data_IF_151592670136
#
_entry.id   IF_151592670136
#
_cell.length_a   1.000
_cell.length_b   1.000
_cell.length_c   1.000
_cell.angle_alpha   90.00
_cell.angle_beta   90.00
_cell.angle_gamma   90.00
#
_symmetry.space_group_name_H-M   'P 1'
#
loop_
_entity.id
_entity.type
_entity.pdbx_description
1 polymer ?
#
# COMPACT_ATOMS: atom_id res chain seq x y z
N UNK A 1 8.44 -15.30 28.62
CA UNK A 1 9.04 -15.62 27.40
C UNK A 1 9.71 -17.28 27.30
N UNK A 2 8.68 -17.82 27.51
CA UNK A 2 9.21 -19.95 27.37
C UNK A 2 9.82 -19.80 25.87
N UNK A 3 10.92 -20.66 25.74
CA UNK A 3 11.36 -20.96 24.33
C UNK A 3 10.92 -22.28 24.21
N UNK A 4 10.65 -23.45 24.75
CA UNK A 4 10.27 -25.07 24.63
C UNK A 4 8.92 -24.89 25.48
N UNK A 5 7.92 -25.45 25.13
CA UNK A 5 7.08 -26.36 25.94
C UNK A 5 7.26 -27.01 27.27
N UNK A 6 7.60 -27.45 28.15
CA UNK A 6 8.08 -28.61 28.93
C UNK A 6 6.57 -29.82 28.54
N UNK A 7 6.95 -31.00 29.24
CA UNK A 7 6.27 -32.11 28.63
C UNK A 7 4.32 -32.27 28.54
N UNK A 8 4.55 -31.50 30.21
CA UNK A 8 2.77 -31.54 30.76
C UNK A 8 2.17 -30.43 29.73
N UNK A 9 2.96 -29.34 29.49
CA UNK A 9 2.37 -28.07 29.11
C UNK A 9 1.84 -28.77 27.27
N UNK A 10 3.11 -29.81 26.76
CA UNK A 10 2.80 -30.59 25.28
C UNK A 10 1.48 -31.26 25.30
N UNK A 11 1.06 -31.88 26.64
CA UNK A 11 0.06 -33.05 27.25
C UNK A 11 -1.04 -32.19 26.73
N UNK A 12 -1.76 -31.28 27.93
CA UNK A 12 -2.40 -30.29 27.80
C UNK A 12 -3.04 -29.36 26.50
N UNK A 13 -1.67 -29.06 25.92
CA UNK A 13 -1.52 -28.39 24.27
C UNK A 13 -2.31 -30.03 23.34
N UNK A 14 -1.79 -31.16 23.24
CA UNK A 14 -2.02 -31.65 22.59
C UNK A 14 -3.80 -32.39 22.78
N UNK A 15 -4.04 -32.13 24.35
CA UNK A 15 -5.46 -32.58 24.49
C UNK A 15 -6.32 -31.72 24.36
N UNK A 16 -6.24 -30.38 24.79
CA UNK A 16 -6.55 -29.69 24.20
C UNK A 16 -7.36 -29.56 22.69
N UNK A 17 -6.51 -29.05 21.89
CA UNK A 17 -6.45 -29.21 20.33
C UNK A 17 -6.75 -30.73 19.50
N UNK A 18 -7.64 -31.91 20.69
CA UNK A 18 -7.52 -33.44 20.08
C UNK A 18 -6.52 -33.91 18.95
N UNK A 19 -5.03 -33.74 19.30
CA UNK A 19 -4.23 -34.36 18.39
C UNK A 19 -3.95 -35.91 18.82
N UNK A 20 -3.54 -36.73 17.74
CA UNK A 20 -3.95 -37.92 17.83
C UNK A 20 -2.34 -38.87 17.99
N UNK A 21 -1.88 -38.02 18.95
CA UNK A 21 -0.13 -38.34 19.60
C UNK A 21 -0.57 -38.98 20.96
N UNK A 22 0.03 -40.22 21.12
CA UNK A 22 0.08 -40.91 22.45
C UNK A 22 1.14 -40.77 23.37
N UNK A 23 0.71 -40.14 24.78
CA UNK A 23 1.27 -39.71 25.80
C UNK A 23 3.12 -40.63 25.88
N UNK A 24 3.23 -41.42 25.52
CA UNK A 24 4.96 -41.88 25.28
C UNK A 24 5.82 -41.23 24.50
N UNK A 25 5.17 -40.20 23.29
CA UNK A 25 5.35 -40.04 22.40
C UNK A 25 4.85 -38.02 22.27
N UNK A 26 4.58 -37.66 23.12
CA UNK A 26 4.01 -36.04 23.38
C UNK A 26 5.46 -35.55 23.48
N UNK A 27 6.45 -36.16 24.12
CA UNK A 27 7.48 -35.61 24.73
C UNK A 27 8.61 -35.32 23.47
N UNK A 28 8.60 -36.15 22.80
CA UNK A 28 9.20 -35.79 21.60
C UNK A 28 8.57 -34.84 20.36
N UNK A 29 7.58 -34.32 20.46
CA UNK A 29 6.83 -33.43 20.07
C UNK A 29 6.78 -33.65 18.19
N UNK A 30 6.34 -34.78 17.70
CA UNK A 30 6.55 -34.87 16.34
C UNK A 30 5.48 -34.73 15.44
N UNK A 31 6.00 -34.24 14.50
CA UNK A 31 5.36 -33.89 13.29
C UNK A 31 3.81 -34.90 13.14
N UNK A 32 2.81 -34.26 13.37
CA UNK A 32 1.41 -34.62 13.14
C UNK A 32 1.04 -34.19 11.32
N UNK A 33 0.77 -35.13 10.68
CA UNK A 33 -0.08 -34.62 9.62
C UNK A 33 -1.51 -35.43 9.56
N UNK A 34 -2.24 -34.98 9.67
CA UNK A 34 -3.97 -35.75 9.14
C UNK A 34 -4.45 -36.50 8.00
N UNK A 35 -4.88 -37.56 7.72
CA UNK A 35 -5.06 -38.75 7.13
C UNK A 35 -5.52 -37.60 5.78
N UNK A 36 -5.13 -38.03 5.15
CA UNK A 36 -5.58 -37.24 3.53
C UNK A 36 -6.75 -37.29 3.04
N UNK A 37 -7.69 -37.65 3.92
CA UNK A 37 -9.38 -37.95 4.01
C UNK A 37 -9.76 -37.13 4.52
N UNK A 38 -9.17 -36.75 5.37
CA UNK A 38 -9.66 -35.74 6.78
C UNK A 38 -9.95 -34.97 6.91
N UNK A 39 -11.00 -34.23 7.43
CA UNK A 39 -11.67 -32.69 7.17
C UNK A 39 -10.83 -31.57 7.13
N UNK A 40 -9.63 -31.64 7.67
CA UNK A 40 -8.85 -30.59 7.97
C UNK A 40 -7.85 -30.36 6.05
N UNK A 41 -7.57 -32.09 5.91
CA UNK A 41 -6.84 -31.75 4.73
C UNK A 41 -7.91 -31.76 3.60
N UNK A 42 -9.09 -32.06 3.24
CA UNK A 42 -10.26 -31.55 2.00
C UNK A 42 -10.05 -30.05 2.13
N UNK A 43 -10.16 -29.62 3.37
CA UNK A 43 -10.60 -28.23 3.60
C UNK A 43 -9.19 -27.29 3.07
N UNK A 44 -8.09 -27.92 3.30
CA UNK A 44 -6.48 -27.33 2.74
C UNK A 44 -6.44 -27.35 1.25
N UNK A 45 -6.91 -28.52 0.90
CA UNK A 45 -6.65 -28.39 -0.85
C UNK A 45 -7.71 -27.59 -1.51
N UNK A 46 -9.13 -28.19 -0.81
CA UNK A 46 -10.07 -26.85 -1.35
C UNK A 46 -9.67 -25.58 -1.40
N UNK A 47 -9.13 -24.74 -0.13
CA UNK A 47 -8.26 -23.58 -0.77
C UNK A 47 -7.38 -23.24 -1.21
N UNK A 48 -6.28 -24.27 -1.31
CA UNK A 48 -5.38 -24.31 -2.27
C UNK A 48 -5.81 -23.83 -3.68
N UNK A 49 -6.78 -25.10 -3.92
CA UNK A 49 -7.28 -25.14 -5.17
C UNK A 49 -7.60 -23.83 -5.84
N UNK A 50 -8.54 -23.58 -4.97
CA UNK A 50 -8.98 -21.91 -5.43
C UNK A 50 -8.05 -20.58 -5.15
N UNK A 51 -7.02 -20.74 -4.93
CA UNK A 51 -5.81 -19.76 -5.17
C UNK A 51 -4.82 -20.06 -5.66
N UNK A 52 -5.08 -21.08 -6.34
CA UNK A 52 -4.54 -21.49 -7.71
C UNK A 52 -3.18 -22.40 -7.54
N UNK A 53 -3.40 -23.07 -6.42
CA UNK A 53 -2.09 -24.03 -5.73
C UNK A 53 -1.41 -23.90 -4.80
N UNK A 54 -0.37 -24.81 -4.05
CA UNK A 54 0.58 -24.42 -3.43
C UNK A 54 1.13 -22.99 -2.98
N UNK A 55 1.30 -22.11 -1.91
CA UNK A 55 2.37 -21.06 -1.77
C UNK A 55 3.08 -21.25 -1.12
N UNK A 56 4.17 -20.35 -1.79
CA UNK A 56 4.23 -18.76 -3.22
C UNK A 56 4.36 -20.19 -4.39
N UNK A 57 3.23 -19.80 -4.77
CA UNK A 57 3.23 -19.98 -6.41
C UNK A 57 3.92 -18.60 -7.14
N UNK A 58 5.49 -18.91 -7.86
CA UNK A 58 5.54 -18.07 -8.49
C UNK A 58 5.61 -17.80 -9.85
N UNK A 59 5.14 -17.41 -10.64
CA UNK A 59 5.32 -17.19 -12.20
C UNK A 59 6.64 -16.54 -12.24
N UNK A 60 7.43 -16.89 -13.77
CA UNK A 60 8.62 -16.62 -14.12
C UNK A 60 8.11 -15.61 -15.64
N UNK A 61 6.52 -16.00 -15.76
CA UNK A 61 6.39 -14.78 -17.19
C UNK A 61 6.18 -13.68 -16.40
N UNK A 62 6.90 -12.82 -17.49
CA UNK A 62 6.57 -11.56 -17.26
C UNK A 62 5.51 -10.88 -17.91
N UNK A 63 4.63 -9.67 -16.94
CA UNK A 63 3.25 -9.12 -17.39
C UNK A 63 4.21 -8.11 -17.49
N UNK A 64 3.35 -7.78 -19.12
CA UNK A 64 4.33 -6.73 -20.01
C UNK A 64 3.06 -5.55 -19.57
N UNK A 65 3.44 -4.39 -19.39
CA UNK A 65 2.54 -3.32 -19.76
C UNK A 65 2.96 -2.21 -20.43
N UNK A 66 2.25 -1.40 -21.27
CA UNK A 66 2.26 -0.84 -22.09
C UNK A 66 2.60 0.50 -20.72
N UNK A 67 3.98 1.06 -21.07
CA UNK A 67 4.16 2.14 -20.52
C UNK A 67 3.91 3.31 -21.10
N UNK A 68 3.14 4.94 -20.53
CA UNK A 68 2.78 5.89 -21.28
C UNK A 68 4.19 6.62 -21.79
N UNK A 69 4.23 7.59 -22.47
CA UNK A 69 5.49 8.58 -22.72
C UNK A 69 4.94 10.12 -22.43
N UNK A 70 5.79 10.52 -22.60
CA UNK A 70 5.17 12.20 -21.84
C UNK A 70 4.63 13.09 -23.07
N UNK A 71 4.76 12.31 -24.19
CA UNK A 71 3.67 12.85 -25.49
C UNK A 71 2.35 12.66 -24.83
N UNK A 72 1.67 11.09 -24.66
CA UNK A 72 0.72 11.20 -23.72
C UNK A 72 -0.32 12.21 -23.06
N UNK A 73 0.94 12.91 -22.44
CA UNK A 73 0.53 13.85 -21.53
C UNK A 73 1.06 15.17 -21.48
N UNK A 74 1.42 15.37 -22.87
CA UNK A 74 1.63 16.88 -23.68
C UNK A 74 0.12 17.74 -22.88
N UNK A 75 -1.16 17.82 -22.81
CA UNK A 75 -2.16 18.67 -22.50
C UNK A 75 -2.15 19.10 -21.26
N UNK A 76 -1.23 18.12 -19.97
CA UNK A 76 -0.85 17.80 -18.65
C UNK A 76 0.20 18.63 -17.86
N UNK A 77 1.58 18.89 -18.88
CA UNK A 77 2.70 19.47 -19.02
C UNK A 77 2.82 21.30 -18.31
N UNK A 78 1.79 21.74 -19.86
CA UNK A 78 1.47 22.83 -19.78
C UNK A 78 0.76 23.63 -18.80
N UNK A 79 -0.13 22.87 -18.24
CA UNK A 79 -0.53 23.42 -17.07
C UNK A 79 0.21 23.09 -15.43
N UNK A 80 1.00 22.68 -15.37
CA UNK A 80 1.83 22.44 -14.63
C UNK A 80 3.33 23.61 -14.11
N UNK A 81 3.17 23.65 -15.51
CA UNK A 81 4.38 25.08 -16.16
C UNK A 81 3.63 26.73 -16.23
N UNK A 82 4.12 27.09 -15.06
CA UNK A 82 3.28 28.33 -14.87
C UNK A 82 3.78 29.63 -15.85
N UNK A 83 2.64 29.94 -16.62
CA UNK A 83 3.10 30.71 -17.51
C UNK A 83 2.67 31.72 -16.94
N UNK A 84 3.56 33.07 -16.72
CA UNK A 84 3.12 34.00 -15.78
C UNK A 84 3.30 34.33 -14.59
N UNK A 85 3.31 35.52 -14.36
CA UNK A 85 2.85 36.13 -12.76
C UNK A 85 1.31 35.60 -12.42
N UNK A 86 1.31 34.99 -11.21
CA UNK A 86 0.31 34.24 -10.13
C UNK A 86 -0.69 32.87 -10.42
N UNK A 87 0.11 32.14 -11.22
CA UNK A 87 -0.35 31.10 -10.61
C UNK A 87 1.08 29.89 -10.54
N UNK A 88 0.85 30.11 -9.04
CA UNK A 88 2.10 29.56 -8.23
C UNK A 88 1.67 28.19 -7.68
N UNK A 89 2.22 27.13 -8.03
CA UNK A 89 1.22 25.44 -7.78
C UNK A 89 2.66 25.16 -6.77
N UNK A 90 1.80 24.42 -5.72
CA UNK A 90 3.12 23.43 -5.42
C UNK A 90 3.82 22.14 -5.81
N UNK A 91 4.25 21.45 -5.79
CA UNK A 91 4.62 19.83 -6.42
C UNK A 91 3.78 19.38 -6.15
N UNK A 92 3.03 19.00 -4.72
CA UNK A 92 2.22 18.17 -4.39
C UNK A 92 1.16 18.29 -5.14
N UNK A 93 0.52 19.59 -5.84
CA UNK A 93 -0.65 19.68 -6.68
C UNK A 93 -0.57 19.43 -8.10
N UNK A 94 0.55 19.44 -8.32
CA UNK A 94 1.27 19.36 -9.55
C UNK A 94 1.28 17.71 -9.74
N UNK A 95 1.53 16.68 -8.56
CA UNK A 95 1.97 15.55 -8.86
C UNK A 95 0.25 14.90 -8.36
N UNK A 96 -0.73 16.05 -7.57
CA UNK A 96 -2.36 15.33 -7.73
C UNK A 96 -2.49 15.77 -9.05
N UNK A 97 -2.23 16.64 -9.98
CA UNK A 97 -2.71 17.11 -10.71
C UNK A 97 -2.73 15.96 -12.23
N UNK A 98 -1.59 15.69 -12.08
CA UNK A 98 -0.56 14.40 -12.86
C UNK A 98 -1.40 12.71 -12.23
N UNK A 99 -1.75 13.14 -11.15
CA UNK A 99 -1.92 11.20 -10.50
C UNK A 99 -3.70 11.46 -11.68
N UNK A 100 -4.52 12.75 -11.61
CA UNK A 100 -5.61 12.57 -11.50
C UNK A 100 -5.80 12.31 -13.05
N UNK A 101 -4.71 12.76 -13.97
CA UNK A 101 -4.78 12.71 -15.50
C UNK A 101 -4.05 10.80 -15.46
N UNK A 102 -3.81 10.43 -15.07
CA UNK A 102 -3.10 9.36 -14.97
C UNK A 102 -3.97 8.23 -14.70
N UNK A 103 -4.89 8.48 -13.54
CA UNK A 103 -6.44 7.54 -13.16
C UNK A 103 -7.21 7.43 -14.47
N UNK A 104 -7.08 8.52 -15.25
CA UNK A 104 -7.97 8.27 -16.35
C UNK A 104 -7.27 7.77 -17.91
N UNK A 105 -6.37 7.79 -17.71
CA UNK A 105 -6.03 6.87 -19.44
C UNK A 105 -6.11 5.09 -18.96
N UNK A 106 -6.78 5.20 -20.17
CA UNK A 106 -7.41 4.02 -20.81
C UNK A 106 -6.60 2.33 -20.87
N UNK A 107 -5.39 2.84 -20.47
CA UNK A 107 -4.40 1.34 -20.88
C UNK A 107 -3.60 1.27 -19.26
N UNK A 108 -3.19 2.13 -18.39
CA UNK A 108 -2.77 2.00 -17.35
C UNK A 108 -3.65 2.53 -15.76
N UNK A 109 -4.72 3.13 -15.96
CA UNK A 109 -5.67 3.69 -14.93
C UNK A 109 -6.11 2.91 -14.30
N UNK A 110 -6.42 2.03 -14.91
CA UNK A 110 -7.22 1.04 -13.68
C UNK A 110 -6.02 0.00 -12.97
N UNK A 111 -4.70 0.13 -13.30
CA UNK A 111 -3.85 -0.57 -12.32
C UNK A 111 -2.76 1.01 -11.81
N UNK A 112 -3.17 1.56 -11.56
CA UNK A 112 -3.19 2.40 -10.54
C UNK A 112 -3.70 3.14 -9.45
N UNK A 113 -3.11 2.65 -8.08
CA UNK A 113 -3.69 2.25 -6.53
C UNK A 113 -2.19 3.61 -5.62
N UNK A 114 -3.54 4.91 -5.72
CA UNK A 114 -3.33 6.20 -4.59
C UNK A 114 -3.44 5.15 -3.60
N UNK A 115 -2.86 5.22 -2.35
CA UNK A 115 -2.91 4.85 -1.18
C UNK A 115 -2.63 6.39 -0.35
N UNK A 116 -3.35 6.64 0.80
CA UNK A 116 -2.98 7.49 1.97
C UNK A 116 -3.94 7.44 3.23
N UNK A 117 -2.69 7.57 3.87
CA UNK A 117 -3.25 7.80 5.29
C UNK A 117 -4.28 8.62 5.91
N UNK A 118 -5.59 8.93 5.64
CA UNK A 118 -6.60 9.36 6.12
C UNK A 118 -6.05 11.20 6.16
N UNK A 119 -5.59 11.35 4.96
CA UNK A 119 -5.29 13.19 4.65
C UNK A 119 -5.03 13.76 3.09
N UNK A 120 -6.50 13.07 2.62
CA UNK A 120 -6.42 13.26 1.09
C UNK A 120 -6.89 14.54 0.98
N UNK A 121 -7.57 15.18 1.87
CA UNK A 121 -7.86 16.63 1.54
C UNK A 121 -6.83 17.77 1.80
N UNK A 122 -6.05 17.09 2.59
CA UNK A 122 -4.68 18.14 3.25
C UNK A 122 -3.49 17.94 1.94
N UNK A 123 -3.45 16.89 1.43
CA UNK A 123 -2.75 16.67 -0.25
C UNK A 123 -3.77 17.63 -1.37
N UNK A 124 -5.14 17.64 -1.41
CA UNK A 124 -5.28 18.05 -2.66
C UNK A 124 -6.29 16.80 -3.36
N UNK A 125 -6.22 15.82 -2.77
CA UNK A 125 -6.36 15.05 -3.62
C UNK A 125 -8.34 14.61 -3.41
N UNK A 126 -9.00 15.26 -2.95
CA UNK A 126 -10.27 15.38 -2.61
C UNK A 126 -11.52 15.17 -4.00
N UNK A 127 -10.66 15.98 -5.31
CA UNK A 127 -11.10 15.60 -6.65
C UNK A 127 -11.67 13.99 -7.01
N UNK A 128 -10.53 13.43 -5.99
CA UNK A 128 -10.09 11.47 -6.69
C UNK A 128 -11.15 11.09 -6.07
N UNK A 129 -12.17 11.72 -4.51
CA UNK A 129 -13.34 10.92 -4.28
C UNK A 129 -14.40 10.99 -5.50
N UNK A 130 -14.78 11.67 -6.22
CA UNK A 130 -15.20 11.37 -6.70
C UNK A 130 -15.21 10.97 -8.54
N UNK A 131 -13.89 10.85 -8.54
CA UNK A 131 -13.05 10.47 -10.03
C UNK A 131 -13.27 8.90 -9.65
N UNK A 132 -12.59 8.32 -8.98
CA UNK A 132 -12.95 6.88 -8.84
C UNK A 132 -13.09 6.34 -7.35
N UNK A 133 -13.50 7.01 -6.23
CA UNK A 133 -14.00 6.82 -4.96
C UNK A 133 -13.43 6.19 -3.91
N UNK A 134 -13.17 5.77 -2.69
CA UNK A 134 -12.22 5.40 -1.71
C UNK A 134 -12.95 3.62 -1.66
N UNK A 135 -12.11 3.01 -1.85
CA UNK A 135 -12.36 1.44 -1.71
C UNK A 135 -13.19 1.74 -0.38
N UNK A 136 -14.16 0.90 -0.58
CA UNK A 136 -14.93 0.19 1.02
C UNK A 136 -15.24 -1.24 0.89
N UNK A 137 -14.98 -2.32 0.83
CA UNK A 137 -15.68 -3.61 0.28
C UNK A 137 -17.03 -4.10 0.81
N UNK A 138 -17.49 -3.52 1.78
CA UNK A 138 -18.77 -3.43 2.14
C UNK A 138 -19.48 -2.26 1.09
N UNK A 139 -18.79 -1.69 0.92
CA UNK A 139 -19.20 -0.05 0.00
C UNK A 139 -20.18 1.03 1.24
N UNK A 140 -20.25 2.21 0.67
CA UNK A 140 -20.74 2.81 1.90
C UNK A 140 -22.12 2.72 2.86
N UNK A 141 -22.52 3.12 4.04
CA UNK A 141 -23.03 2.52 5.16
C UNK A 141 -23.85 3.42 5.77
N UNK A 142 -23.57 4.75 5.58
CA UNK A 142 -23.70 5.88 5.97
C UNK A 142 -23.43 7.32 5.37
N UNK A 143 -24.30 8.43 5.79
CA UNK A 143 -24.32 9.59 5.09
C UNK A 143 -23.34 10.30 5.98
N UNK A 144 -22.17 11.19 4.83
CA UNK A 144 -21.14 11.82 5.62
C UNK A 144 -22.01 12.84 6.34
N UNK A 145 -21.91 13.49 7.67
CA UNK A 145 -22.56 14.52 8.65
C UNK A 145 -22.58 15.59 8.22
N UNK A 146 -21.68 15.63 7.32
CA UNK A 146 -21.37 17.40 7.11
C UNK A 146 -20.89 17.32 5.26
N UNK A 147 -22.35 16.47 4.60
CA UNK A 147 -22.38 15.94 2.87
C UNK A 147 -22.97 17.16 2.31
N UNK A 148 -23.59 18.36 3.38
CA UNK A 148 -24.42 19.13 2.88
C UNK A 148 -23.43 20.74 3.00
N UNK A 149 -22.30 20.37 3.68
CA UNK A 149 -21.36 21.68 3.67
C UNK A 149 -19.56 21.62 3.17
N UNK A 150 -19.47 20.03 2.51
CA UNK A 150 -18.09 19.93 2.59
C UNK A 150 -18.03 19.19 1.06
N UNK A 151 -16.49 19.11 0.56
CA UNK A 151 -16.43 18.43 -0.42
C UNK A 151 -16.87 16.83 -0.31
N UNK A 152 -17.52 16.58 -1.64
CA UNK A 152 -18.51 15.43 -1.97
C UNK A 152 -17.02 13.97 -1.12
N UNK A 153 -17.89 13.25 -0.53
CA UNK A 153 -17.28 12.04 -0.02
C UNK A 153 -18.19 10.62 -0.84
N UNK A 154 -17.42 9.64 -1.01
CA UNK A 154 -18.11 8.24 -1.65
C UNK A 154 -16.90 7.23 -1.27
N UNK A 155 -17.70 6.26 -0.63
CA UNK A 155 -17.20 5.02 -0.56
C UNK A 155 -17.44 4.00 -1.61
N UNK A 156 -17.02 3.28 -2.16
CA UNK A 156 -17.53 1.93 -2.91
C UNK A 156 -16.79 0.98 -2.86
N UNK A 157 -17.05 -0.05 -3.56
CA UNK A 157 -16.53 -1.36 -3.50
C UNK A 157 -15.79 -1.78 -4.93
N UNK A 158 -16.20 -0.65 -5.61
CA UNK A 158 -15.07 -0.65 -6.65
C UNK A 158 -14.25 0.29 -6.65
N UNK A 159 -14.17 0.94 -5.67
CA UNK A 159 -13.35 2.66 -5.26
C UNK A 159 -11.78 2.27 -5.78
N UNK A 160 -10.95 3.22 -6.37
CA UNK A 160 -9.77 2.94 -6.37
C UNK A 160 -8.46 3.66 -5.40
N UNK A 161 -9.08 4.74 -4.78
CA UNK A 161 -8.53 5.23 -3.57
C UNK A 161 -8.21 4.36 -2.26
N UNK A 162 -7.08 3.86 -1.92
CA UNK A 162 -7.23 3.02 -0.59
C UNK A 162 -6.63 4.56 0.79
N UNK A 163 -7.55 4.98 1.29
CA UNK A 163 -7.75 5.65 2.49
C UNK A 163 -7.63 4.63 3.77
N UNK A 164 -6.48 4.33 4.38
CA UNK A 164 -6.41 3.45 5.25
C UNK A 164 -6.78 3.93 6.88
N UNK A 165 -6.92 4.85 7.04
CA UNK A 165 -6.86 5.31 8.18
C UNK A 165 -5.27 6.34 8.56
N UNK A 166 -5.25 6.80 10.02
CA UNK A 166 -4.04 7.35 10.13
C UNK A 166 -2.43 6.04 10.85
N UNK A 167 -2.60 5.26 9.68
CA UNK A 167 -1.46 4.20 9.62
C UNK A 167 -0.53 4.12 8.31
N UNK A 168 0.33 4.69 8.61
CA UNK A 168 1.55 4.40 7.82
C UNK A 168 2.23 3.19 7.71
N UNK A 169 1.72 1.81 8.46
CA UNK A 169 2.23 1.08 8.39
C UNK A 169 1.22 0.26 7.74
N UNK A 170 -0.24 0.50 7.95
CA UNK A 170 -0.93 -0.38 7.34
C UNK A 170 -0.74 0.19 5.55
N UNK A 171 -1.05 1.34 5.35
CA UNK A 171 -0.50 1.81 3.99
C UNK A 171 0.48 1.75 3.46
N UNK A 172 1.83 1.02 3.91
CA UNK A 172 2.90 0.63 3.55
C UNK A 172 2.76 -1.23 3.36
N UNK A 173 1.93 -1.67 4.04
CA UNK A 173 1.31 -2.93 3.13
C UNK A 173 0.27 -2.83 2.85
N UNK A 174 -0.31 -2.50 2.04
CA UNK A 174 -1.19 -2.28 0.92
C UNK A 174 -0.21 -1.75 0.01
N UNK A 175 0.78 -1.33 -0.02
CA UNK A 175 1.84 -0.56 -0.69
C UNK A 175 2.53 -1.76 -1.32
N UNK A 176 2.71 -2.94 -0.01
CA UNK A 176 3.83 -3.74 -0.54
C UNK A 176 3.15 -5.45 -1.12
N UNK A 177 2.09 -4.91 -0.78
CA UNK A 177 0.64 -6.23 -1.51
C UNK A 177 0.58 -6.38 -2.68
N UNK A 178 0.00 -4.20 -3.11
CA UNK A 178 0.27 -3.98 -4.80
C UNK A 178 1.37 -4.19 -5.59
N UNK A 179 2.44 -3.65 -5.35
CA UNK A 179 3.76 -3.53 -5.27
C UNK A 179 4.19 -5.10 -5.76
N UNK A 180 3.30 -6.08 -5.18
CA UNK A 180 4.34 -7.69 -5.49
C UNK A 180 3.20 -8.41 -6.41
N UNK A 181 1.56 -7.80 -6.72
CA UNK A 181 0.54 -8.44 -7.43
C UNK A 181 1.45 -9.03 -8.70
N UNK A 182 2.31 -8.35 -9.39
CA UNK A 182 2.85 -8.58 -10.68
C UNK A 182 3.45 -10.07 -10.40
N UNK A 183 4.22 -10.48 -9.51
CA UNK A 183 4.24 -12.06 -8.96
C UNK A 183 3.72 -12.95 -8.05
N UNK A 184 2.84 -12.67 -7.24
CA UNK A 184 1.30 -13.19 -6.71
C UNK A 184 0.37 -13.21 -7.31
N UNK A 185 0.02 -12.48 -7.98
CA UNK A 185 -1.45 -12.52 -8.64
C UNK A 185 -1.41 -12.60 -10.22
N UNK A 186 -0.04 -11.89 -11.22
CA UNK A 186 0.67 -11.70 -12.53
C UNK A 186 -0.30 -10.45 -12.86
N UNK A 187 -0.94 -9.92 -12.05
CA UNK A 187 -1.01 -8.44 -12.24
C UNK A 187 -0.12 -6.89 -11.53
N UNK A 188 0.09 -6.48 -13.28
CA UNK A 188 0.66 -4.98 -12.48
C UNK A 188 -0.13 -4.38 -11.89
N UNK A 189 0.18 -3.71 -10.66
CA UNK A 189 -0.62 -2.57 -10.09
C UNK A 189 0.95 -1.36 -9.81
N UNK A 190 0.53 -0.07 -9.84
CA UNK A 190 1.50 0.67 -9.11
C UNK A 190 0.69 1.66 -8.30
N UNK A 191 1.18 0.83 -7.30
CA UNK A 191 0.91 1.96 -5.36
C UNK A 191 1.76 3.02 -5.80
N UNK A 192 0.63 4.28 -5.65
CA UNK A 192 1.92 5.31 -5.29
C UNK A 192 1.04 6.01 -3.58
N UNK A 193 1.81 5.93 -2.74
CA UNK A 193 1.98 5.67 -1.17
C UNK A 193 2.19 7.31 -1.28
N UNK A 194 1.06 8.22 -0.90
CA UNK A 194 1.47 9.74 -0.25
C UNK A 194 0.93 9.71 0.84
N UNK A 195 2.07 10.45 1.76
CA UNK A 195 2.16 10.76 3.09
C UNK A 195 2.83 12.07 3.72
N UNK A 196 3.01 12.45 4.72
CA UNK A 196 3.74 13.49 5.48
C UNK A 196 4.96 12.78 5.49
N UNK A 197 6.07 13.49 5.07
CA UNK A 197 7.15 13.60 4.93
C UNK A 197 7.74 12.99 6.19
N UNK A 198 7.72 13.77 7.02
CA UNK A 198 8.52 13.08 8.12
C UNK A 198 7.84 11.80 8.98
N UNK A 199 6.77 11.12 8.85
CA UNK A 199 6.05 10.08 9.35
C UNK A 199 6.05 8.46 8.30
N UNK A 200 7.82 9.19 7.35
CA UNK A 200 7.87 8.09 6.08
C UNK A 200 8.76 7.07 6.86
N UNK A 201 10.06 7.31 6.56
CA UNK A 201 11.07 6.62 6.81
C UNK A 201 11.03 6.04 8.42
N UNK A 202 11.28 7.08 9.11
CA UNK A 202 11.16 6.58 10.47
C UNK A 202 10.38 5.87 11.35
N UNK A 203 8.61 5.96 10.36
CA UNK A 203 8.08 4.62 11.40
C UNK A 203 7.87 3.47 10.57
N UNK A 204 8.13 3.63 8.73
CA UNK A 204 8.14 2.32 8.18
C UNK A 204 9.22 1.70 7.58
N UNK A 205 10.56 2.38 7.93
CA UNK A 205 11.79 1.54 7.78
C UNK A 205 11.93 0.49 7.66
N UNK A 206 11.26 -0.49 8.42
CA UNK A 206 11.20 -2.19 8.40
C UNK A 206 10.45 -2.97 7.05
N UNK A 207 9.37 -1.91 7.28
CA UNK A 207 8.52 -2.39 5.70
C UNK A 207 9.05 -2.31 4.14
N UNK A 208 9.80 -0.86 4.21
CA UNK A 208 10.41 -0.34 3.09
C UNK A 208 11.86 -1.46 2.88
N UNK A 209 11.98 -2.22 4.18
CA UNK A 209 13.35 -3.34 3.72
C UNK A 209 12.33 -4.08 3.57
N UNK A 210 11.05 -4.55 4.12
CA UNK A 210 10.66 -5.90 3.17
C UNK A 210 9.99 -5.31 2.24
N UNK A 211 9.67 -4.06 1.74
CA UNK A 211 9.55 -4.07 0.05
C UNK A 211 10.60 -4.34 -0.70
N UNK A 212 12.04 -4.02 -0.17
CA UNK A 212 13.13 -4.32 -0.94
C UNK A 212 13.29 -5.97 -1.45
N UNK A 213 13.51 -6.69 -0.12
CA UNK A 213 13.28 -7.97 -0.56
C UNK A 213 12.40 -8.91 -1.09
N UNK A 214 11.25 -8.02 -1.10
CA UNK A 214 10.24 -8.69 -1.40
C UNK A 214 9.95 -8.12 -2.98
N UNK A 215 11.00 -7.37 -3.45
CA UNK A 215 10.63 -6.73 -4.84
C UNK A 215 9.52 -5.83 -5.70
N UNK A 216 8.97 -5.31 -4.58
CA UNK A 216 7.64 -4.50 -4.59
C UNK A 216 8.12 -3.48 -5.17
N UNK A 217 7.13 -2.56 -6.18
CA UNK A 217 7.16 -1.79 -7.51
C UNK A 217 6.36 -0.72 -6.90
N UNK A 218 6.72 0.67 -7.11
CA UNK A 218 5.74 1.77 -6.75
C UNK A 218 6.44 2.72 -6.70
N UNK A 219 5.64 4.21 -5.91
CA UNK A 219 6.22 5.28 -5.86
C UNK A 219 6.11 5.52 -4.36
N UNK A 220 6.54 5.83 -3.08
CA UNK A 220 6.27 6.64 -2.30
C UNK A 220 6.70 7.94 -2.02
N UNK A 221 5.40 8.92 -1.91
CA UNK A 221 5.94 10.53 -1.82
C UNK A 221 5.35 11.24 -0.66
N UNK A 222 6.32 11.76 0.02
CA UNK A 222 6.98 13.01 1.15
C UNK A 222 5.96 13.85 0.58
N UNK A 223 4.81 14.24 1.42
CA UNK A 223 3.95 15.34 1.14
C UNK A 223 4.51 16.44 2.61
N UNK A 224 3.85 17.64 2.65
CA UNK A 224 4.88 18.49 3.54
C UNK A 224 5.92 18.75 4.05
N UNK A 225 6.90 18.88 2.85
CA UNK A 225 8.50 17.97 3.28
C UNK A 225 9.12 19.68 3.69
N UNK A 226 8.27 21.00 3.47
CA UNK A 226 9.36 21.93 3.63
C UNK A 226 9.30 22.26 5.08
N UNK A 227 10.81 22.64 5.03
CA UNK A 227 11.15 23.19 6.74
C UNK A 227 10.51 24.61 7.02
N UNK A 228 10.63 25.33 5.85
CA UNK A 228 10.37 26.80 6.60
C UNK A 228 8.62 26.87 5.86
N UNK A 229 8.10 26.18 5.53
CA UNK A 229 7.02 26.95 4.49
C UNK A 229 5.22 25.79 5.78
N UNK A 230 6.23 25.37 6.76
CA UNK A 230 4.95 24.55 7.38
C UNK A 230 4.72 25.50 9.05
N UNK A 231 4.65 26.33 8.94
CA UNK A 231 4.43 27.56 9.92
C UNK A 231 3.32 27.07 11.01
N UNK A 232 2.35 26.70 10.38
CA UNK A 232 1.35 26.01 10.60
C UNK A 232 1.04 24.93 11.87
N UNK A 233 1.64 23.97 10.79
CA UNK A 233 1.81 22.46 11.32
C UNK A 233 2.99 22.11 12.44
N UNK A 234 4.06 23.14 12.32
CA UNK A 234 4.86 23.32 14.18
C UNK A 234 5.96 22.00 13.52
N UNK A 235 7.26 22.01 14.30
CA UNK A 235 8.35 21.22 13.93
C UNK A 235 8.56 19.77 13.96
N UNK A 236 7.39 18.93 14.22
CA UNK A 236 6.86 17.75 14.26
C UNK A 236 6.71 17.25 12.81
N UNK A 237 6.24 18.38 11.97
CA UNK A 237 5.82 18.00 10.41
C UNK A 237 7.11 18.37 9.77
N UNK A 238 7.85 19.02 10.37
CA UNK A 238 8.92 19.32 9.23
C UNK A 238 10.07 18.01 8.76
N UNK A 239 10.67 18.25 7.70
CA UNK A 239 11.31 17.02 7.83
C UNK A 239 12.55 17.49 6.48
N UNK A 240 14.14 16.97 7.27
CA UNK A 240 15.23 17.37 6.73
C UNK A 240 15.96 15.96 6.64
N UNK A 241 15.51 14.81 6.98
CA UNK A 241 16.55 13.73 7.03
C UNK A 241 16.16 12.25 5.97
N UNK A 242 14.51 12.79 5.83
CA UNK A 242 13.59 11.41 4.50
C UNK A 242 14.97 10.81 3.54
N UNK A 243 15.32 11.79 2.59
CA UNK A 243 16.82 11.74 1.64
C UNK A 243 17.69 10.63 1.92
N UNK A 244 18.03 11.41 3.59
CA UNK A 244 19.11 10.56 4.28
C UNK A 244 18.56 9.67 4.18
N UNK A 245 17.79 9.21 5.32
CA UNK A 245 17.16 7.83 5.62
C UNK A 245 16.81 6.41 4.20
N UNK A 246 16.51 7.34 3.21
CA UNK A 246 16.41 6.30 2.20
C UNK A 246 17.42 6.07 1.49
N UNK A 247 18.62 6.55 1.59
CA UNK A 247 19.95 5.94 0.94
C UNK A 247 20.60 5.24 1.59
N UNK A 248 19.86 4.90 2.75
CA UNK A 248 20.45 3.22 2.95
C UNK A 248 19.70 2.06 2.73
N UNK A 249 18.53 2.69 1.78
CA UNK A 249 17.66 1.26 1.07
C UNK A 249 18.37 0.98 -0.45
N UNK A 250 19.05 0.46 -1.09
CA UNK A 250 19.83 0.02 -2.31
C UNK A 250 18.53 0.10 -3.78
N UNK A 251 17.36 0.02 -3.24
CA UNK A 251 16.49 -0.20 -4.12
C UNK A 251 15.70 1.03 -4.54
N UNK A 252 16.13 1.47 -3.58
CA UNK A 252 14.93 3.51 -3.32
C UNK A 252 15.69 4.00 -4.04
N UNK A 253 14.91 4.76 -5.12
CA UNK A 253 15.55 6.40 -5.87
C UNK A 253 15.22 7.37 -5.34
N UNK A 254 15.51 8.52 -4.50
CA UNK A 254 15.28 9.41 -4.26
C UNK A 254 15.08 11.03 -5.27
N UNK A 255 13.86 11.66 -5.32
CA UNK A 255 14.02 12.42 -5.80
C UNK A 255 13.14 13.80 -5.38
N UNK A 256 13.92 14.91 -5.35
CA UNK A 256 13.21 15.61 -4.18
C UNK A 256 13.05 17.21 -5.86
N UNK A 257 11.76 17.19 -6.23
CA UNK A 257 11.89 18.22 -7.14
C UNK A 257 11.30 19.91 -6.49
N UNK A 258 11.68 20.24 -7.21
CA UNK A 258 11.79 21.68 -6.86
C UNK A 258 10.66 22.79 -7.16
N UNK A 259 10.34 22.05 -8.28
CA UNK A 259 9.25 22.98 -9.21
C UNK A 259 8.13 21.52 -9.52
N UNK A 260 6.77 22.12 -9.51
CA UNK A 260 5.52 21.78 -10.25
C UNK A 260 5.77 20.75 -11.72
N UNK A 261 6.45 20.88 -12.46
CA UNK A 261 6.80 19.94 -13.51
C UNK A 261 8.10 19.10 -13.39
N UNK A 262 8.63 19.14 -12.74
CA UNK A 262 9.59 18.18 -12.46
C UNK A 262 9.02 16.89 -11.71
#
# INVERSE_FOLDING_TARGET
NQKKLNEDELREFRTRFGIPISDERVAEAPFYRPPENSPEMIYLRERREAMGGSVPSRTSKPVTMKVPTLADYEKTLPKLVSKGPGKEMSTTMGFVRLLSDLLRDKQIGKQIVPIVPDESRTFGMEGLFRQVGIYAHTGQHYDPVDSDQIAFYKEARDGQLLEEGITEAGSMSSFNAAGTAYASHGVNMIPMFIYYSMFGFQRIGDLVWAAADMRAKGFMLGGTAGRTTLNGEGLQHQDGHSLLNAMAFPTVRSYDPAYAYE
#
